data_IF_681184389592
#
_entry.id   IF_681184389592
#
_cell.length_a   1.000
_cell.length_b   1.000
_cell.length_c   1.000
_cell.angle_alpha   90.00
_cell.angle_beta   90.00
_cell.angle_gamma   90.00
#
_symmetry.space_group_name_H-M   'P 1'
#
loop_
_entity.id
_entity.type
_entity.pdbx_description
1 polymer ?
#
# COMPACT_ATOMS: atom_id res chain seq x y z
N UNK A 1 27.51 38.68 -8.30
CA UNK A 1 26.25 38.92 -8.40
C UNK A 1 25.35 38.57 -9.83
N UNK A 2 25.27 37.23 -9.35
CA UNK A 2 24.15 36.53 -8.98
C UNK A 2 22.71 37.08 -10.25
N UNK A 3 21.95 36.18 -11.02
CA UNK A 3 21.15 34.59 -10.56
C UNK A 3 20.70 33.79 -11.66
N UNK A 4 21.74 32.92 -11.46
CA UNK A 4 21.28 31.81 -12.54
C UNK A 4 20.30 31.00 -12.01
N UNK A 5 19.06 31.12 -11.24
CA UNK A 5 18.03 30.75 -10.75
C UNK A 5 17.98 28.88 -11.49
N UNK A 6 18.74 28.52 -11.47
CA UNK A 6 18.47 27.20 -10.97
C UNK A 6 17.24 26.34 -10.29
N UNK A 7 16.11 26.22 -10.83
CA UNK A 7 14.89 25.76 -10.43
C UNK A 7 15.39 24.21 -10.32
N UNK A 8 15.90 23.77 -8.24
CA UNK A 8 15.81 22.74 -7.88
C UNK A 8 14.70 22.24 -8.09
N UNK A 9 14.19 20.82 -8.82
CA UNK A 9 13.39 20.22 -9.09
C UNK A 9 13.69 19.54 -7.26
N UNK A 10 12.42 20.35 -6.31
CA UNK A 10 12.44 19.75 -5.46
C UNK A 10 12.51 18.10 -5.66
N UNK A 11 13.87 17.29 -5.52
CA UNK A 11 13.96 15.65 -5.18
C UNK A 11 12.75 15.15 -3.89
N UNK A 12 11.55 15.48 -3.99
CA UNK A 12 10.96 14.46 -2.32
C UNK A 12 11.40 13.34 -2.86
N UNK A 13 12.02 13.28 -1.71
CA UNK A 13 12.59 11.98 -0.60
C UNK A 13 11.15 11.47 -0.48
N UNK A 14 10.95 10.55 -0.94
CA UNK A 14 9.71 9.62 -0.61
C UNK A 14 10.60 8.65 0.43
N UNK A 15 9.93 9.22 1.46
CA UNK A 15 10.65 7.96 2.49
C UNK A 15 10.07 6.28 2.26
N UNK A 16 10.41 5.66 1.78
CA UNK A 16 9.33 4.26 1.31
C UNK A 16 9.94 3.45 2.17
N UNK A 17 10.05 3.55 3.57
CA UNK A 17 10.30 2.59 4.33
C UNK A 17 8.66 2.65 5.02
N UNK A 18 7.91 1.77 3.98
CA UNK A 18 7.04 0.51 4.51
C UNK A 18 7.38 -0.25 4.50
N UNK A 19 7.93 -0.47 6.12
CA UNK A 19 8.60 -1.98 6.35
C UNK A 19 6.94 -3.11 6.49
N UNK A 20 7.38 -3.88 5.70
CA UNK A 20 6.56 -4.64 5.78
C UNK A 20 6.72 -5.51 6.67
N UNK A 21 5.84 -5.04 7.65
CA UNK A 21 5.61 -5.82 9.08
C UNK A 21 4.85 -6.95 9.12
N UNK A 22 5.31 -8.07 8.27
CA UNK A 22 5.33 -9.57 8.53
C UNK A 22 5.69 -9.96 10.64
N UNK A 23 4.52 -9.87 11.44
CA UNK A 23 4.62 -9.85 12.64
C UNK A 23 5.46 -11.58 12.12
N UNK A 24 6.21 -11.74 12.99
CA UNK A 24 6.91 -13.40 13.23
C UNK A 24 6.04 -14.22 13.29
N UNK A 25 4.67 -14.08 14.27
CA UNK A 25 3.32 -14.47 14.60
C UNK A 25 3.38 -15.07 13.03
N UNK A 26 2.87 -14.38 11.83
CA UNK A 26 2.06 -14.60 10.94
C UNK A 26 3.16 -15.11 10.14
N UNK A 27 4.44 -14.85 9.62
CA UNK A 27 5.24 -16.23 8.99
C UNK A 27 5.43 -17.43 9.52
N UNK A 28 4.82 -17.47 11.22
CA UNK A 28 5.06 -18.86 11.56
C UNK A 28 3.89 -20.00 11.09
N UNK A 29 2.47 -19.07 11.43
CA UNK A 29 1.15 -19.21 10.61
C UNK A 29 1.44 -19.91 9.30
N UNK A 30 2.10 -18.95 8.50
CA UNK A 30 1.65 -19.71 6.99
C UNK A 30 2.66 -20.82 7.10
N UNK A 31 3.60 -20.67 7.88
CA UNK A 31 4.69 -22.37 7.90
C UNK A 31 3.65 -23.65 8.28
N UNK A 32 3.05 -23.18 9.06
CA UNK A 32 1.90 -24.29 9.69
C UNK A 32 1.04 -24.53 8.48
N UNK A 33 0.25 -23.41 8.27
CA UNK A 33 -0.59 -24.03 7.00
C UNK A 33 0.08 -24.26 5.45
N UNK A 34 1.42 -24.93 5.92
CA UNK A 34 2.22 -24.96 4.62
C UNK A 34 1.82 -24.35 3.18
N UNK A 35 1.55 -23.15 3.50
CA UNK A 35 2.15 -22.15 2.17
C UNK A 35 3.15 -21.83 2.22
N UNK A 36 3.45 -21.72 0.89
CA UNK A 36 5.06 -22.04 0.58
C UNK A 36 5.00 -20.03 0.53
N UNK A 37 6.38 -19.89 1.17
CA UNK A 37 6.30 -18.34 0.87
C UNK A 37 7.13 -18.41 -0.30
N UNK A 38 6.38 -17.88 -1.51
CA UNK A 38 7.32 -17.63 -2.48
C UNK A 38 8.00 -16.56 -2.44
N UNK A 39 9.76 -16.69 -2.67
CA UNK A 39 10.64 -15.47 -2.17
C UNK A 39 10.30 -14.43 -2.70
N UNK A 40 9.85 -13.19 -2.48
CA UNK A 40 10.16 -11.94 -2.85
C UNK A 40 10.93 -11.24 -2.57
N UNK A 41 11.29 -10.40 -3.12
CA UNK A 41 12.63 -9.95 -2.89
C UNK A 41 11.98 -8.56 -1.92
N UNK A 42 13.10 -8.21 -1.16
CA UNK A 42 12.63 -7.08 0.18
C UNK A 42 11.89 -6.24 -0.18
N UNK A 43 11.83 -5.70 -1.25
CA UNK A 43 11.02 -4.59 -2.31
C UNK A 43 10.80 -5.14 -3.69
N UNK A 44 9.92 -5.89 -3.96
CA UNK A 44 9.21 -6.05 -5.51
C UNK A 44 8.42 -4.69 -5.91
N UNK A 45 8.47 -4.12 -6.91
CA UNK A 45 8.38 -3.11 -7.51
C UNK A 45 6.10 -3.41 -7.98
N UNK A 46 6.64 -4.68 -8.33
CA UNK A 46 5.49 -5.86 -9.12
C UNK A 46 4.24 -5.70 -8.17
N UNK A 47 4.94 -6.21 -6.56
CA UNK A 47 3.56 -6.24 -5.76
C UNK A 47 2.72 -4.82 -5.17
N UNK A 48 4.49 -3.79 -5.23
CA UNK A 48 3.77 -2.58 -5.08
C UNK A 48 2.63 -1.88 -6.34
N UNK A 49 2.89 -2.05 -7.19
CA UNK A 49 2.83 -1.32 -8.25
C UNK A 49 0.92 -1.78 -8.33
N UNK A 50 0.47 -3.31 -7.99
CA UNK A 50 -0.68 -4.04 -7.70
C UNK A 50 -1.60 -3.67 -6.85
N UNK A 51 -0.38 -3.00 -5.40
CA UNK A 51 -0.99 -2.30 -3.97
C UNK A 51 -1.31 -1.06 -4.47
N UNK A 52 -0.80 -0.33 -5.54
CA UNK A 52 -0.98 1.01 -5.84
C UNK A 52 -1.70 1.24 -6.64
N UNK A 53 -2.09 0.32 -8.06
CA UNK A 53 -3.42 0.67 -8.68
C UNK A 53 -4.67 0.45 -7.64
N UNK A 54 -4.63 -0.93 -6.80
CA UNK A 54 -5.82 -1.50 -5.79
C UNK A 54 -6.38 0.02 -5.40
N UNK A 55 -5.22 0.51 -4.23
CA UNK A 55 -5.48 1.88 -3.57
C UNK A 55 -6.32 2.64 -4.15
N UNK A 56 -5.66 3.42 -5.58
CA UNK A 56 -6.44 4.07 -6.54
C UNK A 56 -7.29 4.18 -6.84
N UNK A 57 -7.97 2.91 -7.00
CA UNK A 57 -9.08 2.22 -7.29
C UNK A 57 -9.93 2.26 -5.86
N UNK A 58 -9.61 2.34 -4.82
CA UNK A 58 -10.01 2.25 -3.45
C UNK A 58 -10.55 3.79 -3.29
N UNK A 59 -9.49 4.97 -3.68
CA UNK A 59 -9.83 6.44 -3.55
C UNK A 59 -10.81 6.99 -4.48
N UNK A 60 -11.01 6.39 -5.42
CA UNK A 60 -12.26 6.73 -6.46
C UNK A 60 -13.11 6.33 -5.71
N UNK A 61 -13.36 4.79 -5.74
CA UNK A 61 -14.09 3.86 -4.48
C UNK A 61 -15.45 4.68 -3.41
N UNK A 62 -13.92 5.02 -2.62
CA UNK A 62 -14.43 5.41 -1.02
C UNK A 62 -14.61 7.27 -1.16
N UNK A 63 -14.27 7.85 -2.47
CA UNK A 63 -14.01 9.43 -2.20
C UNK A 63 -15.50 9.92 -1.06
N UNK A 64 -16.69 9.63 -1.86
CA UNK A 64 -17.82 10.06 -1.78
C UNK A 64 -19.04 9.52 -0.44
N UNK A 65 -18.05 8.36 -0.06
CA UNK A 65 -18.44 7.78 0.92
C UNK A 65 -18.55 7.99 2.64
N UNK A 66 -19.34 8.55 3.65
CA UNK A 66 -19.18 8.33 4.82
C UNK A 66 -19.39 7.48 5.47
N UNK A 67 -19.05 6.49 6.61
CA UNK A 67 -18.99 5.39 7.18
C UNK A 67 -20.18 5.95 8.60
N UNK A 68 -20.69 5.45 8.89
CA UNK A 68 -21.30 5.72 10.05
C UNK A 68 -20.39 4.89 11.53
N UNK A 69 -20.68 3.80 11.09
CA UNK A 69 -19.72 2.83 11.62
C UNK A 69 -19.18 1.77 11.06
N UNK A 70 -18.35 0.92 11.55
CA UNK A 70 -17.53 -0.65 11.01
C UNK A 70 -18.02 -1.56 9.95
N UNK A 71 -19.63 -1.76 10.54
CA UNK A 71 -20.47 -2.74 9.90
C UNK A 71 -21.25 -1.97 8.17
N UNK A 72 -21.17 -0.51 8.31
CA UNK A 72 -21.10 -0.15 6.96
C UNK A 72 -20.23 0.24 5.79
N UNK A 73 -19.00 0.33 6.72
CA UNK A 73 -18.14 0.43 5.80
C UNK A 73 -17.65 -1.23 5.16
N UNK A 74 -17.67 -2.25 6.28
CA UNK A 74 -17.53 -3.43 6.25
C UNK A 74 -18.78 -4.35 4.56
N UNK A 75 -19.53 -4.17 4.50
CA UNK A 75 -20.46 -3.82 3.83
C UNK A 75 -20.35 -3.48 2.59
N UNK A 76 -19.76 -1.99 2.44
CA UNK A 76 -19.92 -1.15 1.05
C UNK A 76 -18.44 -1.61 0.45
N UNK A 77 -17.39 -1.94 1.41
CA UNK A 77 -16.43 -2.98 0.97
C UNK A 77 -16.55 -4.16 0.64
N UNK A 78 -17.41 -4.90 0.87
CA UNK A 78 -17.55 -5.97 0.30
C UNK A 78 -18.56 -6.02 -1.06
N UNK A 79 -19.03 -4.78 -1.72
CA UNK A 79 -19.25 -4.45 -2.60
C UNK A 79 -18.17 -4.41 -3.87
N UNK A 80 -17.10 -3.83 -3.49
CA UNK A 80 -16.37 -3.57 -4.19
C UNK A 80 -15.98 -4.85 -5.22
N UNK A 81 -15.83 -4.85 -6.60
CA UNK A 81 -15.20 -5.70 -7.68
C UNK A 81 -14.88 -5.18 -8.94
#
# INVERSE_FOLDING_TARGET
>A
MEDCRAKSKAVTKRNDKIKCHFLKLVLNKLGELKYGALYHPTYSPDIFLTIFYLFEHFDVFFKDKLFKNQESAESDFSDFH
#
